data_IF_510486959737
#
_entry.id   IF_510486959737
#
_cell.length_a   1.000
_cell.length_b   1.000
_cell.length_c   1.000
_cell.angle_alpha   90.00
_cell.angle_beta   90.00
_cell.angle_gamma   90.00
#
_symmetry.space_group_name_H-M   'P 1'
#
loop_
_entity.id
_entity.type
_entity.pdbx_description
1 polymer ?
#
# COMPACT_ATOMS: atom_id res chain seq x y z
N UNK A 1 55.02 -2.87 8.46
CA UNK A 1 53.71 -1.44 8.11
C UNK A 1 52.52 -2.25 8.70
N UNK A 2 51.98 -1.94 9.85
CA UNK A 2 50.76 -1.70 10.59
C UNK A 2 49.68 -1.47 9.79
N UNK A 3 48.65 -1.64 9.45
CA UNK A 3 46.90 -1.57 9.07
C UNK A 3 46.79 -1.32 10.61
N UNK A 4 46.74 0.39 9.91
CA UNK A 4 45.36 0.98 11.17
C UNK A 4 44.26 1.38 10.49
N UNK A 5 43.69 0.72 11.84
CA UNK A 5 42.21 0.27 12.06
C UNK A 5 41.48 1.22 12.49
N UNK A 6 41.04 2.51 11.69
CA UNK A 6 40.06 3.56 11.84
C UNK A 6 38.62 3.02 12.32
N UNK A 7 38.79 2.64 13.49
CA UNK A 7 37.28 2.30 14.55
C UNK A 7 36.00 3.40 13.90
N UNK A 8 34.59 2.97 14.15
CA UNK A 8 33.46 3.53 13.56
C UNK A 8 33.81 4.81 14.46
N UNK A 9 33.25 6.19 13.15
CA UNK A 9 33.00 7.41 13.67
C UNK A 9 32.12 7.24 15.43
N UNK A 10 32.67 7.55 16.14
CA UNK A 10 31.70 8.36 17.50
C UNK A 10 30.37 8.88 17.07
N UNK A 11 29.48 8.65 17.59
CA UNK A 11 27.75 8.50 17.43
C UNK A 11 28.09 10.37 18.01
N UNK A 12 27.81 11.27 17.49
CA UNK A 12 27.66 12.40 17.57
C UNK A 12 26.39 12.67 19.04
N UNK A 13 26.55 13.70 19.79
CA UNK A 13 25.44 13.65 21.28
C UNK A 13 24.32 13.78 20.68
N UNK A 14 23.28 13.35 21.23
CA UNK A 14 21.97 13.05 20.40
C UNK A 14 21.19 14.83 20.40
N UNK A 15 20.27 15.31 19.29
CA UNK A 15 20.32 16.24 19.48
C UNK A 15 19.05 16.59 20.32
N UNK A 16 18.91 18.21 20.46
CA UNK A 16 18.14 18.45 21.85
C UNK A 16 16.79 18.17 21.40
N UNK A 17 15.83 17.26 22.57
CA UNK A 17 14.45 17.25 22.62
C UNK A 17 13.31 18.13 22.00
N UNK A 18 13.88 19.16 21.49
CA UNK A 18 12.76 20.14 20.93
C UNK A 18 13.34 20.47 19.37
N UNK A 19 14.21 19.80 18.84
CA UNK A 19 14.46 19.30 17.24
C UNK A 19 13.73 18.64 16.77
N UNK A 20 13.89 17.57 17.26
CA UNK A 20 12.92 16.49 16.67
C UNK A 20 11.34 16.44 16.25
N UNK A 21 11.02 17.04 17.46
CA UNK A 21 9.22 17.80 17.53
C UNK A 21 9.34 18.56 16.05
N UNK A 22 10.12 19.76 16.24
CA UNK A 22 10.15 20.61 15.30
C UNK A 22 10.33 20.05 13.97
N UNK A 23 10.93 19.23 13.84
CA UNK A 23 11.30 18.30 12.72
C UNK A 23 10.21 17.47 12.16
N UNK A 24 9.62 17.29 13.27
CA UNK A 24 7.58 16.10 13.10
C UNK A 24 7.10 17.30 12.58
N UNK A 25 7.26 18.23 13.20
CA UNK A 25 6.05 19.03 13.11
C UNK A 25 5.97 19.72 11.53
N UNK A 26 7.08 20.45 11.06
CA UNK A 26 7.21 21.10 9.90
C UNK A 26 7.24 20.03 8.87
N UNK A 27 7.15 18.51 9.07
CA UNK A 27 7.01 17.40 8.12
C UNK A 27 5.86 17.17 8.15
N UNK A 28 4.97 16.64 9.07
CA UNK A 28 3.57 16.90 8.68
C UNK A 28 3.15 18.13 8.10
N UNK A 29 3.18 19.57 8.11
CA UNK A 29 2.64 20.31 7.74
C UNK A 29 3.26 20.75 6.24
N UNK A 30 4.46 19.98 5.53
CA UNK A 30 4.70 19.95 4.21
C UNK A 30 3.87 18.97 3.96
N UNK A 31 3.92 17.46 3.95
CA UNK A 31 3.04 16.56 3.73
C UNK A 31 1.59 17.13 3.29
N UNK A 32 0.89 17.64 4.71
CA UNK A 32 -0.53 18.36 4.13
C UNK A 32 -0.39 19.17 3.17
N UNK A 33 0.35 20.12 3.66
CA UNK A 33 0.49 21.44 2.53
C UNK A 33 0.62 20.55 0.81
N UNK A 34 1.42 19.31 0.90
CA UNK A 34 1.73 18.54 -0.60
C UNK A 34 0.47 17.78 -0.85
N UNK A 35 -0.49 17.59 0.14
CA UNK A 35 -1.80 16.81 -0.38
C UNK A 35 -2.46 17.75 -0.89
N UNK A 36 -2.87 19.00 0.11
CA UNK A 36 -3.43 19.87 -0.56
C UNK A 36 -3.47 20.46 -1.91
N UNK A 37 -1.83 20.82 -1.94
CA UNK A 37 -1.90 21.41 -3.23
C UNK A 37 -2.03 19.99 -5.06
N UNK A 38 -1.87 18.96 -4.59
CA UNK A 38 -2.29 18.04 -5.25
C UNK A 38 -3.47 17.75 -5.43
N UNK A 39 -4.47 17.71 -4.13
CA UNK A 39 -5.80 18.19 -4.65
C UNK A 39 -6.48 19.14 -5.74
N UNK A 40 -5.51 20.72 -5.36
CA UNK A 40 -6.43 21.79 -6.31
C UNK A 40 -5.66 21.21 -7.35
N UNK A 41 -4.76 21.11 -7.98
CA UNK A 41 -4.40 20.80 -9.13
C UNK A 41 -4.83 19.85 -9.96
N UNK A 42 -5.35 18.48 -9.18
CA UNK A 42 -6.40 17.45 -9.70
C UNK A 42 -7.98 17.97 -10.29
N UNK A 43 -8.65 18.96 -9.28
CA UNK A 43 -9.75 19.65 -9.38
C UNK A 43 -9.18 20.62 -10.98
N UNK A 44 -8.16 21.23 -10.81
CA UNK A 44 -7.33 22.14 -11.89
C UNK A 44 -7.69 21.31 -13.22
N UNK A 45 -7.08 20.13 -12.75
CA UNK A 45 -6.76 19.85 -14.65
C UNK A 45 -7.98 19.11 -14.83
N UNK A 46 -9.02 18.65 -13.91
CA UNK A 46 -10.24 18.07 -14.17
C UNK A 46 -11.14 19.36 -14.52
N UNK A 47 -11.21 20.38 -14.68
CA UNK A 47 -11.57 21.69 -14.59
C UNK A 47 -11.48 21.86 -16.47
N UNK A 48 -10.11 21.91 -16.70
CA UNK A 48 -9.82 22.35 -18.08
C UNK A 48 -10.11 20.85 -18.90
N UNK A 49 -10.76 19.52 -18.62
CA UNK A 49 -10.78 18.76 -19.51
C UNK A 49 -9.57 18.03 -20.18
N UNK A 50 -8.49 17.92 -19.30
CA UNK A 50 -7.32 17.64 -19.52
C UNK A 50 -7.16 16.20 -19.67
N UNK A 51 -7.52 15.37 -20.93
CA UNK A 51 -8.04 13.95 -20.37
C UNK A 51 -6.75 12.63 -20.18
N UNK A 52 -5.59 13.42 -20.74
CA UNK A 52 -4.20 12.63 -20.88
C UNK A 52 -3.63 12.48 -19.94
N UNK A 53 -4.22 13.01 -18.20
CA UNK A 53 -3.44 13.37 -17.42
C UNK A 53 -4.58 12.69 -16.36
N UNK A 54 -4.06 11.20 -15.53
CA UNK A 54 -4.85 10.99 -14.51
C UNK A 54 -4.58 11.77 -13.05
N UNK A 55 -5.48 12.28 -12.44
CA UNK A 55 -5.01 12.87 -11.07
C UNK A 55 -4.20 12.06 -10.47
N UNK A 56 -3.65 10.44 -10.00
CA UNK A 56 -2.76 10.12 -9.42
C UNK A 56 -1.67 10.17 -10.17
N UNK A 57 -1.33 10.21 -11.72
CA UNK A 57 -0.42 10.60 -12.23
C UNK A 57 0.60 12.07 -12.04
N UNK A 58 -0.20 12.85 -12.11
CA UNK A 58 -0.27 14.24 -11.61
C UNK A 58 0.34 14.46 -9.88
N UNK A 59 -0.15 14.02 -9.17
CA UNK A 59 0.16 14.25 -7.74
C UNK A 59 1.67 13.64 -7.76
N UNK A 60 1.69 12.15 -8.42
CA UNK A 60 3.19 11.15 -8.53
C UNK A 60 3.87 12.28 -8.92
N UNK A 61 3.60 13.00 -10.52
CA UNK A 61 5.08 13.61 -11.14
C UNK A 61 5.35 14.79 -10.33
N UNK A 62 4.38 15.66 -9.40
CA UNK A 62 4.43 16.54 -8.28
C UNK A 62 5.79 16.34 -7.03
N UNK A 63 5.53 15.23 -6.81
CA UNK A 63 5.68 14.55 -5.70
C UNK A 63 7.43 14.23 -5.81
N UNK A 64 7.47 13.87 -7.12
CA UNK A 64 8.77 13.65 -7.45
C UNK A 64 9.30 14.72 -8.45
N UNK A 65 9.83 15.60 -8.39
CA UNK A 65 9.49 17.39 -9.12
C UNK A 65 9.96 18.06 -7.54
N UNK A 66 8.99 18.12 -6.72
CA UNK A 66 9.54 18.41 -5.31
C UNK A 66 10.45 17.74 -4.56
N UNK A 67 10.79 16.26 -4.96
CA UNK A 67 11.60 15.83 -4.01
C UNK A 67 12.92 15.57 -4.61
N UNK A 68 12.92 15.91 -5.96
CA UNK A 68 14.22 15.94 -6.84
C UNK A 68 14.60 17.51 -6.73
N UNK A 69 14.04 18.81 -6.41
CA UNK A 69 14.12 19.75 -6.02
C UNK A 69 15.42 19.50 -4.38
N UNK A 70 14.33 18.82 -3.48
CA UNK A 70 14.98 18.95 -2.23
C UNK A 70 16.07 18.36 -2.62
N UNK A 71 16.78 17.03 -3.41
CA UNK A 71 17.43 16.41 -3.47
C UNK A 71 19.07 17.29 -4.05
N UNK A 72 18.69 17.87 -4.80
CA UNK A 72 19.36 18.52 -5.74
C UNK A 72 20.14 19.57 -4.84
N UNK A 73 19.05 20.54 -3.83
CA UNK A 73 19.35 22.04 -2.90
C UNK A 73 20.15 20.90 -1.63
N UNK A 74 21.31 19.95 -1.93
CA UNK A 74 22.36 19.77 -1.18
C UNK A 74 21.65 20.31 0.55
N UNK A 75 20.62 19.83 1.20
CA UNK A 75 20.18 20.15 2.58
C UNK A 75 20.12 18.69 2.90
N UNK A 76 21.03 17.49 3.01
CA UNK A 76 20.87 16.93 3.53
C UNK A 76 20.21 16.29 4.64
N UNK A 77 20.75 17.04 5.90
CA UNK A 77 20.71 16.54 7.12
C UNK A 77 19.87 17.34 7.55
N UNK A 78 18.84 17.93 7.61
CA UNK A 78 17.63 18.52 8.14
C UNK A 78 16.29 18.07 7.40
N UNK A 79 16.14 18.34 5.88
CA UNK A 79 15.42 17.63 5.01
C UNK A 79 15.19 16.50 5.53
N UNK A 80 15.75 15.57 5.44
CA UNK A 80 15.82 13.68 5.39
C UNK A 80 14.66 13.49 6.78
N UNK A 81 15.09 14.43 7.96
CA UNK A 81 14.31 14.42 8.82
C UNK A 81 12.89 14.62 8.96
N UNK A 82 12.35 15.81 8.28
CA UNK A 82 10.94 16.69 7.76
C UNK A 82 10.23 15.81 6.94
N UNK A 83 11.10 14.75 5.96
CA UNK A 83 10.39 14.06 4.95
C UNK A 83 10.44 12.35 5.56
N UNK A 84 10.71 12.22 6.24
CA UNK A 84 10.38 10.87 7.24
C UNK A 84 9.13 10.22 7.41
N UNK A 85 8.44 9.52 6.41
CA UNK A 85 7.39 9.45 6.81
C UNK A 85 6.98 8.14 7.89
N UNK A 86 6.35 9.31 8.82
CA UNK A 86 5.67 7.91 9.51
C UNK A 86 4.61 7.41 9.10
N UNK A 87 4.91 5.63 8.55
CA UNK A 87 3.87 4.67 8.24
C UNK A 87 2.71 4.79 9.65
N UNK A 88 2.94 4.74 10.28
CA UNK A 88 1.82 4.59 10.89
C UNK A 88 0.87 5.96 11.13
N UNK A 89 1.51 7.29 10.93
CA UNK A 89 0.40 8.11 10.80
C UNK A 89 -0.18 8.29 9.03
N UNK A 90 0.43 8.25 8.18
CA UNK A 90 -0.38 7.21 6.97
C UNK A 90 -1.26 5.98 7.10
N UNK A 91 -1.09 4.98 7.87
CA UNK A 91 -2.20 4.27 8.04
C UNK A 91 -3.30 4.42 8.83
N UNK A 92 -2.72 5.58 9.94
CA UNK A 92 -4.05 5.72 11.10
C UNK A 92 -4.94 7.25 10.71
N UNK A 93 -4.63 7.30 9.73
CA UNK A 93 -4.66 9.06 9.23
C UNK A 93 -5.39 9.08 8.01
N UNK A 94 -4.54 8.52 7.07
CA UNK A 94 -4.94 8.61 5.47
C UNK A 94 -5.33 7.66 4.95
N UNK A 95 -5.14 6.56 4.96
CA UNK A 95 -5.65 5.41 4.72
C UNK A 95 -7.42 5.05 5.31
N UNK A 96 -7.51 5.14 6.65
CA UNK A 96 -9.46 4.97 6.59
C UNK A 96 -9.49 6.23 6.16
N UNK A 97 -9.70 7.09 5.47
CA UNK A 97 -10.41 8.52 4.83
C UNK A 97 -10.49 7.66 3.53
N UNK A 98 -8.95 7.62 2.56
CA UNK A 98 -8.98 7.37 1.24
C UNK A 98 -10.25 6.07 0.89
N UNK A 99 -9.86 5.08 1.54
CA UNK A 99 -10.84 3.49 1.46
C UNK A 99 -11.92 3.93 1.78
N UNK A 100 -12.75 4.62 2.91
CA UNK A 100 -13.80 4.87 3.35
C UNK A 100 -14.81 6.02 2.61
N UNK A 101 -14.27 6.99 2.04
CA UNK A 101 -14.63 7.68 1.24
C UNK A 101 -15.57 7.70 -0.01
N UNK A 102 -15.50 6.25 -0.38
CA UNK A 102 -16.57 5.93 -1.29
C UNK A 102 -17.52 5.81 -0.90
N UNK A 103 -17.56 4.95 0.41
CA UNK A 103 -18.62 4.48 1.12
C UNK A 103 -19.41 6.00 1.82
N UNK A 104 -18.73 7.08 2.35
CA UNK A 104 -19.39 8.51 2.99
C UNK A 104 -19.82 8.99 2.14
N UNK A 105 -19.40 9.12 0.88
CA UNK A 105 -19.60 10.68 -0.16
C UNK A 105 -20.91 10.16 -1.02
N UNK A 106 -21.80 8.95 -0.90
CA UNK A 106 -22.88 9.04 -2.00
C UNK A 106 -23.82 7.93 -1.04
N UNK A 107 -24.95 8.93 -0.75
CA UNK A 107 -26.33 8.16 -0.43
C UNK A 107 -26.87 7.16 -1.50
N UNK A 108 -26.79 6.89 -1.95
CA UNK A 108 -27.01 6.06 -3.39
C UNK A 108 -26.03 5.95 -4.38
N UNK A 109 -25.58 4.64 -4.46
CA UNK A 109 -24.88 4.06 -5.76
C UNK A 109 -23.91 3.30 -5.39
N UNK A 110 -22.77 3.10 -4.52
CA UNK A 110 -22.22 2.17 -4.24
C UNK A 110 -22.43 0.72 -3.83
N UNK A 111 -23.55 0.01 -4.35
CA UNK A 111 -23.86 -1.07 -4.45
C UNK A 111 -23.22 -1.74 -4.96
N UNK A 112 -22.13 -2.29 -5.09
CA UNK A 112 -21.63 -3.27 -5.55
C UNK A 112 -23.19 -4.25 -5.49
N UNK A 113 -23.74 -4.60 -6.75
CA UNK A 113 -24.66 -5.61 -6.56
C UNK A 113 -23.95 -6.95 -6.22
N UNK A 114 -24.36 -7.69 -5.26
CA UNK A 114 -23.65 -8.79 -5.03
C UNK A 114 -23.66 -10.02 -5.81
N UNK A 115 -24.70 -9.23 -6.42
CA UNK A 115 -24.99 -10.98 -7.89
C UNK A 115 -23.96 -10.94 -8.87
N UNK A 116 -23.49 -9.98 -9.47
CA UNK A 116 -22.49 -9.74 -10.41
C UNK A 116 -21.17 -10.39 -10.20
N UNK A 117 -21.00 -10.08 -8.77
CA UNK A 117 -19.77 -10.06 -8.01
C UNK A 117 -19.76 -11.82 -7.54
N UNK A 118 -20.78 -12.32 -7.33
CA UNK A 118 -20.52 -13.64 -7.02
C UNK A 118 -20.78 -14.92 -7.84
N UNK A 119 -21.87 -14.17 -9.13
CA UNK A 119 -21.53 -14.35 -10.15
C UNK A 119 -19.90 -15.00 -10.99
N UNK A 120 -19.46 -14.08 -10.84
CA UNK A 120 -17.99 -14.20 -11.67
C UNK A 120 -17.23 -14.42 -10.58
N UNK A 121 -17.54 -14.61 -9.29
CA UNK A 121 -15.88 -15.07 -8.05
C UNK A 121 -14.96 -15.84 -8.67
N UNK A 122 -15.35 -17.00 -9.41
CA UNK A 122 -14.23 -17.59 -9.96
C UNK A 122 -13.44 -17.50 -10.93
N UNK A 123 -13.64 -16.08 -11.69
CA UNK A 123 -12.52 -15.49 -12.49
C UNK A 123 -11.95 -14.09 -11.82
N UNK A 124 -12.09 -13.88 -11.24
CA UNK A 124 -12.06 -12.62 -9.94
C UNK A 124 -10.75 -13.24 -9.28
N UNK A 125 -10.95 -14.86 -8.51
CA UNK A 125 -9.65 -15.33 -8.03
C UNK A 125 -8.60 -16.04 -8.85
N UNK A 126 -9.19 -16.80 -9.64
CA UNK A 126 -8.12 -16.38 -11.16
C UNK A 126 -7.53 -15.65 -11.55
N UNK A 127 -8.04 -14.26 -11.62
CA UNK A 127 -7.11 -13.08 -11.83
C UNK A 127 -5.99 -12.79 -10.66
N UNK A 128 -6.95 -13.04 -9.51
CA UNK A 128 -6.44 -11.93 -8.37
C UNK A 128 -5.02 -12.84 -7.73
N UNK A 129 -5.29 -14.50 -7.97
CA UNK A 129 -4.51 -15.19 -6.99
C UNK A 129 -2.91 -14.92 -8.12
N UNK A 130 -3.50 -15.82 -9.12
CA UNK A 130 -2.70 -16.53 -10.56
C UNK A 130 -2.01 -15.30 -11.23
N UNK A 131 -2.65 -14.43 -11.63
CA UNK A 131 -2.45 -13.33 -12.24
C UNK A 131 -1.21 -12.46 -11.46
N UNK A 132 -1.44 -12.29 -10.59
CA UNK A 132 -0.58 -11.45 -9.11
C UNK A 132 0.77 -12.16 -8.74
N UNK A 133 0.21 -13.68 -8.63
CA UNK A 133 1.33 -14.16 -8.97
C UNK A 133 2.83 -14.25 -10.29
N UNK A 134 2.64 -14.67 -11.00
CA UNK A 134 2.46 -14.59 -12.05
C UNK A 134 3.41 -13.23 -12.48
N UNK A 135 2.91 -12.23 -12.42
CA UNK A 135 3.39 -11.06 -12.89
C UNK A 135 4.74 -10.89 -11.31
N UNK A 136 4.42 -11.14 -10.11
CA UNK A 136 5.50 -10.58 -9.22
C UNK A 136 6.39 -11.66 -9.57
N UNK A 137 6.36 -12.86 -9.96
CA UNK A 137 7.77 -13.74 -10.72
C UNK A 137 8.22 -13.20 -11.57
N UNK A 138 7.28 -12.49 -12.61
CA UNK A 138 7.98 -12.13 -14.23
C UNK A 138 8.80 -10.50 -13.76
N UNK A 139 8.27 -10.23 -12.87
CA UNK A 139 9.02 -8.40 -13.09
C UNK A 139 9.99 -8.63 -11.65
N UNK A 140 9.88 -9.63 -10.63
CA UNK A 140 11.31 -9.72 -9.99
C UNK A 140 12.28 -10.83 -10.80
N UNK A 141 12.10 -11.19 -11.69
CA UNK A 141 13.00 -12.51 -12.50
C UNK A 141 13.80 -10.97 -13.73
N UNK A 142 13.01 -9.93 -14.18
CA UNK A 142 12.99 -8.82 -15.08
C UNK A 142 14.21 -7.85 -14.26
N UNK A 143 14.14 -7.71 -13.05
CA UNK A 143 14.78 -6.73 -12.05
C UNK A 143 15.55 -7.54 -11.76
N UNK A 144 15.78 -8.91 -11.63
CA UNK A 144 17.14 -9.82 -11.15
C UNK A 144 17.69 -9.78 -12.79
N UNK A 145 17.29 -9.91 -13.55
CA UNK A 145 18.04 -9.99 -15.49
C UNK A 145 18.64 -8.65 -15.93
N UNK A 146 18.10 -7.62 -15.24
CA UNK A 146 18.60 -6.32 -15.61
C UNK A 146 19.66 -5.60 -14.69
N UNK A 147 19.67 -6.40 -13.25
CA UNK A 147 20.58 -5.84 -12.56
C UNK A 147 22.09 -6.73 -12.90
N UNK A 148 21.98 -8.26 -13.96
CA UNK A 148 23.08 -8.89 -14.18
C UNK A 148 23.43 -8.51 -15.68
N UNK A 149 22.32 -7.53 -16.64
CA UNK A 149 22.99 -6.65 -17.97
C UNK A 149 23.55 -5.08 -17.24
N UNK A 150 24.01 -5.13 -16.23
CA UNK A 150 24.44 -3.67 -15.42
C UNK A 150 23.35 -2.57 -16.45
N UNK A 151 22.25 -2.64 -16.17
CA UNK A 151 20.97 -2.22 -16.17
C UNK A 151 20.46 -1.48 -15.13
N UNK A 152 20.32 -2.23 -14.42
CA UNK A 152 20.17 -1.85 -12.87
C UNK A 152 20.96 -2.18 -11.84
N UNK A 153 21.29 -1.86 -10.76
CA UNK A 153 21.80 -2.09 -9.39
C UNK A 153 21.74 -3.84 -8.83
N UNK A 154 22.78 -4.63 -8.69
CA UNK A 154 22.77 -5.60 -8.39
C UNK A 154 22.24 -6.18 -7.50
N UNK A 155 21.06 -6.12 -7.30
CA UNK A 155 19.95 -7.41 -5.78
C UNK A 155 20.07 -8.44 -6.19
N UNK A 156 19.95 -9.10 -4.84
CA UNK A 156 19.83 -10.57 -4.69
C UNK A 156 18.23 -10.71 -5.09
N UNK A 157 18.79 -12.42 -5.50
CA UNK A 157 17.26 -12.72 -6.30
C UNK A 157 15.73 -12.42 -5.43
N UNK A 158 16.24 -12.41 -3.61
CA UNK A 158 14.81 -12.33 -2.97
C UNK A 158 14.57 -11.04 -2.63
N UNK A 159 15.16 -10.31 -3.17
CA UNK A 159 14.86 -8.40 -3.26
C UNK A 159 14.00 -8.01 -3.90
N UNK A 160 14.58 -8.80 -5.08
CA UNK A 160 13.86 -8.36 -6.87
C UNK A 160 12.82 -8.72 -6.49
N UNK A 161 12.22 -10.19 -6.04
CA UNK A 161 11.31 -10.95 -6.04
C UNK A 161 10.04 -9.95 -4.85
N UNK A 162 10.60 -9.19 -3.89
CA UNK A 162 9.95 -9.20 -3.28
C UNK A 162 9.97 -7.63 -3.55
N UNK A 163 10.59 -6.60 -4.52
CA UNK A 163 9.98 -5.44 -5.62
C UNK A 163 8.63 -6.21 -6.50
N UNK A 164 9.08 -7.17 -6.91
CA UNK A 164 8.57 -7.98 -7.84
C UNK A 164 6.55 -7.84 -7.12
N UNK A 165 6.48 -8.49 -5.80
CA UNK A 165 5.24 -8.65 -4.95
C UNK A 165 5.01 -7.69 -5.21
N UNK A 166 5.27 -6.51 -4.76
CA UNK A 166 5.03 -5.13 -3.89
C UNK A 166 4.20 -4.39 -5.31
N UNK A 167 5.13 -3.98 -6.81
CA UNK A 167 4.24 -3.74 -8.09
C UNK A 167 3.70 -4.34 -8.57
N UNK A 168 3.23 -5.77 -8.25
CA UNK A 168 2.21 -6.74 -8.61
C UNK A 168 0.54 -6.07 -8.45
N UNK A 169 0.66 -5.72 -7.25
CA UNK A 169 -0.31 -5.01 -6.89
C UNK A 169 -0.98 -3.62 -7.16
N UNK A 170 -2.23 -3.93 -7.86
CA UNK A 170 -2.94 -3.37 -8.95
C UNK A 170 -4.05 -2.09 -8.04
N UNK A 171 -4.04 -0.66 -8.40
CA UNK A 171 -5.34 0.66 -7.80
C UNK A 171 -6.02 0.01 -8.78
N UNK A 172 -7.76 0.07 -8.28
CA UNK A 172 -8.21 0.17 -9.39
C UNK A 172 -8.82 1.26 -9.27
N UNK A 173 -9.04 2.31 -8.83
CA UNK A 173 -9.69 3.47 -8.06
C UNK A 173 -9.68 4.65 -9.50
N UNK A 174 -8.43 4.97 -10.03
CA UNK A 174 -8.54 5.52 -11.35
C UNK A 174 -9.51 4.96 -12.36
N UNK A 175 -9.36 3.88 -12.78
CA UNK A 175 -10.00 2.91 -13.80
C UNK A 175 -11.42 2.67 -13.31
N UNK A 176 -11.65 2.69 -12.18
CA UNK A 176 -13.30 2.24 -11.94
C UNK A 176 -13.94 3.35 -12.41
N UNK A 177 -13.18 4.71 -11.45
CA UNK A 177 -13.58 6.27 -11.82
C UNK A 177 -13.94 6.76 -13.04
N UNK A 178 -13.50 6.19 -14.13
CA UNK A 178 -13.15 6.45 -15.48
C UNK A 178 -14.56 4.95 -16.05
N UNK A 179 -14.48 4.23 -15.51
CA UNK A 179 -15.98 3.58 -16.37
C UNK A 179 -17.20 3.78 -15.53
N UNK A 180 -17.62 4.59 -14.53
CA UNK A 180 -18.62 4.92 -13.66
C UNK A 180 -18.85 6.40 -14.95
N UNK A 181 -17.97 7.03 -15.75
CA UNK A 181 -18.59 8.08 -15.74
C UNK A 181 -18.66 7.76 -17.75
N UNK A 182 -17.95 6.51 -18.23
CA UNK A 182 -18.44 5.78 -19.54
C UNK A 182 -19.68 4.73 -19.37
N UNK A 183 -20.01 4.68 -18.12
CA UNK A 183 -21.68 4.16 -18.56
C UNK A 183 -21.24 2.29 -18.38
N UNK A 184 -20.02 1.53 -18.42
CA UNK A 184 -19.23 0.17 -18.15
C UNK A 184 -20.54 -0.20 -17.50
N UNK A 185 -20.40 -1.52 -18.53
CA UNK A 185 -21.18 -3.05 -17.31
C UNK A 185 -20.69 -3.15 -15.63
N UNK A 186 -21.95 -3.55 -15.21
CA UNK A 186 -21.56 -3.97 -13.68
C UNK A 186 -21.06 -4.97 -13.50
N UNK A 187 -20.48 -6.14 -14.51
CA UNK A 187 -19.96 -7.25 -14.34
C UNK A 187 -18.79 -7.00 -14.56
N UNK A 188 -18.15 -6.13 -15.31
CA UNK A 188 -16.62 -5.53 -15.55
C UNK A 188 -16.55 -5.15 -14.53
N UNK A 189 -17.23 -3.82 -14.04
CA UNK A 189 -16.62 -3.63 -12.41
C UNK A 189 -16.57 -4.00 -11.18
N UNK A 190 -17.12 -4.92 -11.43
CA UNK A 190 -17.05 -5.94 -10.34
C UNK A 190 -15.85 -7.05 -10.45
N UNK A 191 -15.85 -7.47 -11.86
CA UNK A 191 -14.41 -8.06 -11.98
C UNK A 191 -12.90 -7.57 -11.75
N UNK A 192 -13.05 -6.09 -12.20
CA UNK A 192 -11.64 -5.02 -11.70
C UNK A 192 -11.44 -4.87 -10.15
N UNK A 193 -12.66 -4.31 -9.37
CA UNK A 193 -13.04 -4.22 -8.05
C UNK A 193 -12.35 -5.47 -7.27
N UNK A 194 -12.57 -6.72 -7.67
CA UNK A 194 -12.56 -7.87 -7.34
C UNK A 194 -11.05 -8.54 -7.04
N UNK A 195 -10.18 -8.27 -8.51
CA UNK A 195 -9.12 -8.52 -8.75
C UNK A 195 -8.58 -7.83 -7.91
N UNK A 196 -8.53 -6.45 -8.16
CA UNK A 196 -7.57 -5.52 -7.34
C UNK A 196 -7.40 -5.60 -5.65
N UNK A 197 -8.53 -5.72 -5.20
CA UNK A 197 -9.12 -6.26 -3.38
C UNK A 197 -7.99 -7.59 -3.04
N UNK A 198 -8.43 -8.68 -3.71
CA UNK A 198 -7.57 -10.13 -4.14
C UNK A 198 -5.73 -9.89 -3.90
N UNK A 199 -5.82 -9.22 -5.04
CA UNK A 199 -4.45 -8.87 -5.29
C UNK A 199 -3.50 -8.33 -4.37
N UNK A 200 -4.08 -7.45 -4.13
CA UNK A 200 -3.69 -6.26 -2.22
C UNK A 200 -3.13 -7.41 -1.44
N UNK A 201 -4.09 -8.70 -0.62
CA UNK A 201 -3.90 -9.53 0.06
C UNK A 201 -2.87 -10.50 -0.57
N UNK A 202 -2.73 -10.60 -1.55
CA UNK A 202 -2.00 -11.90 -2.64
C UNK A 202 -0.18 -11.31 -2.39
N UNK A 203 0.01 -10.09 -3.07
CA UNK A 203 0.90 -8.83 -2.90
C UNK A 203 1.75 -9.12 -1.32
N UNK A 204 0.86 -8.53 -0.63
CA UNK A 204 1.62 -8.72 1.17
C UNK A 204 1.96 -9.92 1.77
N UNK A 205 1.07 -10.85 0.81
CA UNK A 205 1.40 -12.13 1.60
C UNK A 205 2.64 -12.93 1.26
N UNK A 206 2.96 -12.21 -0.13
CA UNK A 206 4.14 -12.75 -1.28
C UNK A 206 5.76 -11.96 -0.08
N UNK A 207 5.34 -10.77 -0.57
CA UNK A 207 5.94 -9.63 -0.13
C UNK A 207 6.82 -10.31 1.50
N UNK A 208 5.91 -10.62 2.39
CA UNK A 208 6.26 -11.06 4.00
C UNK A 208 6.82 -12.50 3.58
N UNK A 209 6.37 -13.31 2.97
CA UNK A 209 7.02 -14.52 2.56
C UNK A 209 8.76 -14.28 2.51
N UNK A 210 8.91 -13.37 1.40
CA UNK A 210 10.09 -13.22 0.46
C UNK A 210 10.73 -12.37 2.21
N UNK A 211 10.65 -11.56 2.81
CA UNK A 211 10.86 -10.83 3.41
C UNK A 211 11.42 -11.81 4.59
N UNK A 212 10.85 -12.93 5.23
CA UNK A 212 10.69 -13.93 6.05
C UNK A 212 12.11 -14.62 5.43
N UNK A 213 11.98 -14.93 4.32
CA UNK A 213 12.73 -15.88 3.53
C UNK A 213 14.68 -15.23 3.84
N UNK A 214 14.04 -13.52 3.57
CA UNK A 214 15.20 -12.83 3.54
C UNK A 214 15.93 -12.60 5.08
N UNK A 215 15.65 -12.97 6.10
CA UNK A 215 16.00 -12.68 7.60
C UNK A 215 16.50 -14.20 8.06
N UNK A 216 15.78 -14.90 7.41
CA UNK A 216 16.33 -16.24 7.91
C UNK A 216 17.22 -16.93 6.97
N UNK A 217 18.17 -16.50 6.78
CA UNK A 217 19.65 -16.97 5.48
C UNK A 217 20.32 -17.77 6.27
N UNK A 218 20.47 -18.28 7.35
CA UNK A 218 21.04 -19.25 8.57
C UNK A 218 20.77 -20.62 7.98
N UNK A 219 19.98 -21.11 7.49
CA UNK A 219 19.18 -22.26 7.39
C UNK A 219 18.82 -22.81 6.17
N UNK A 220 19.04 -23.71 5.40
CA UNK A 220 18.55 -24.77 4.05
C UNK A 220 16.73 -24.60 4.37
N UNK A 221 16.59 -23.85 4.58
CA UNK A 221 14.72 -23.73 4.47
C UNK A 221 14.44 -24.49 3.31
N UNK A 222 13.57 -25.76 3.53
CA UNK A 222 13.01 -26.21 2.74
C UNK A 222 11.84 -25.78 1.65
N UNK A 223 11.86 -25.87 0.68
CA UNK A 223 11.22 -25.27 -0.17
C UNK A 223 9.51 -25.49 0.66
N UNK A 224 9.02 -26.77 1.14
CA UNK A 224 8.16 -26.85 1.78
C UNK A 224 7.75 -26.06 2.74
N UNK A 225 8.54 -25.69 3.18
CA UNK A 225 8.99 -24.90 4.43
C UNK A 225 8.04 -23.21 3.95
N UNK A 226 8.92 -22.64 2.95
CA UNK A 226 8.36 -21.32 2.47
C UNK A 226 7.20 -21.73 2.11
N UNK A 227 6.23 -22.46 0.99
CA UNK A 227 5.54 -22.93 1.01
C UNK A 227 4.25 -22.71 1.99
N UNK A 228 4.87 -23.45 3.14
CA UNK A 228 3.67 -23.44 4.33
C UNK A 228 3.58 -22.20 5.02
N UNK A 229 4.77 -21.22 4.99
CA UNK A 229 4.56 -19.86 5.44
C UNK A 229 3.59 -18.72 4.91
N UNK A 230 3.83 -19.17 3.21
CA UNK A 230 2.65 -18.47 2.53
C UNK A 230 1.78 -18.83 2.61
N UNK A 231 1.25 -19.79 2.87
CA UNK A 231 0.01 -20.33 3.04
C UNK A 231 -0.24 -19.64 4.34
N UNK A 232 0.13 -19.80 5.45
CA UNK A 232 -0.40 -19.41 6.68
C UNK A 232 -0.36 -18.26 6.70
N UNK A 233 0.33 -16.94 6.33
CA UNK A 233 0.19 -15.44 5.90
C UNK A 233 -1.03 -15.47 4.75
N UNK A 234 -1.06 -15.82 3.94
CA UNK A 234 -2.45 -15.46 3.04
C UNK A 234 -3.37 -16.09 3.34
N UNK A 235 -3.84 -17.65 4.42
CA UNK A 235 -4.87 -17.89 4.90
C UNK A 235 -4.77 -16.92 6.18
N UNK A 236 -4.22 -16.67 7.58
CA UNK A 236 -4.19 -15.68 8.16
C UNK A 236 -4.57 -14.78 7.96
N UNK A 237 -4.40 -13.71 7.02
CA UNK A 237 -4.59 -12.54 6.84
C UNK A 237 -6.32 -12.46 6.14
N UNK A 238 -6.66 -13.73 5.37
CA UNK A 238 -8.02 -13.53 4.57
C UNK A 238 -8.59 -14.19 5.74
N UNK A 239 -8.71 -14.96 7.00
CA UNK A 239 -9.57 -15.67 7.96
C UNK A 239 -9.54 -14.30 8.62
N UNK A 240 -8.45 -14.02 9.37
CA UNK A 240 -8.32 -12.42 10.44
C UNK A 240 -9.09 -11.44 9.81
N UNK A 241 -9.27 -11.12 8.19
CA UNK A 241 -10.33 -10.05 7.73
C UNK A 241 -11.61 -10.22 7.61
N UNK A 242 -11.81 -11.71 7.14
CA UNK A 242 -13.56 -12.42 7.46
C UNK A 242 -14.29 -12.59 8.40
N UNK A 243 -13.08 -12.84 9.43
CA UNK A 243 -13.30 -12.71 10.82
C UNK A 243 -13.79 -11.63 11.31
N UNK A 244 -13.20 -10.70 11.13
CA UNK A 244 -13.63 -9.41 11.79
C UNK A 244 -14.51 -8.57 11.14
N UNK A 245 -14.89 -8.72 9.72
CA UNK A 245 -15.69 -8.03 9.20
C UNK A 245 -17.34 -9.40 9.51
N UNK A 246 -16.97 -10.42 9.41
CA UNK A 246 -18.06 -10.95 10.43
C UNK A 246 -18.70 -10.15 11.42
N UNK A 247 -17.72 -10.13 12.47
CA UNK A 247 -17.82 -9.53 13.76
C UNK A 247 -18.45 -8.05 14.10
N UNK A 248 -18.00 -7.39 13.14
CA UNK A 248 -18.62 -6.04 12.61
C UNK A 248 -19.87 -5.86 12.33
N UNK A 249 -20.38 -7.02 11.35
CA UNK A 249 -21.35 -7.03 10.78
C UNK A 249 -22.90 -7.15 11.74
N UNK A 250 -22.39 -8.35 12.33
CA UNK A 250 -22.86 -8.65 13.60
C UNK A 250 -23.20 -7.90 14.71
N UNK A 251 -22.38 -6.86 15.27
CA UNK A 251 -22.24 -6.13 15.98
C UNK A 251 -23.26 -4.78 15.34
N UNK A 252 -22.79 -4.11 13.96
CA UNK A 252 -23.79 -3.45 13.51
C UNK A 252 -25.52 -3.85 13.35
N UNK A 253 -25.42 -5.12 12.73
CA UNK A 253 -27.49 -5.45 12.83
C UNK A 253 -27.74 -5.48 14.03
N UNK A 254 -26.66 -5.53 15.66
CA UNK A 254 -27.60 -5.35 16.88
C UNK A 254 -27.63 -4.43 17.25
N UNK A 255 -27.01 -3.10 16.43
CA UNK A 255 -26.51 -1.57 17.49
C UNK A 255 -27.44 -0.44 15.98
N UNK A 256 -28.47 -0.85 15.31
CA UNK A 256 -29.22 -0.12 14.80
C UNK A 256 -29.70 1.39 15.08
N UNK A 257 -29.06 1.90 15.66
CA UNK A 257 -29.23 3.35 16.44
C UNK A 257 -28.59 4.57 16.27
N UNK A 258 -27.35 4.66 15.74
CA UNK A 258 -26.45 5.39 15.43
C UNK A 258 -25.75 5.46 14.39
N UNK A 259 -25.90 5.99 13.36
CA UNK A 259 -24.60 5.79 12.11
C UNK A 259 -23.47 6.43 12.19
N UNK A 260 -23.07 7.82 13.37
CA UNK A 260 -21.83 7.69 14.18
C UNK A 260 -20.93 7.02 14.63
N UNK A 261 -21.65 6.10 15.70
CA UNK A 261 -21.40 4.53 16.19
C UNK A 261 -20.38 4.00 15.28
N UNK A 262 -20.88 3.52 14.69
CA UNK A 262 -20.75 2.05 13.16
C UNK A 262 -19.75 2.72 12.34
N UNK A 263 -19.32 3.65 12.34
CA UNK A 263 -18.32 4.68 11.78
C UNK A 263 -17.02 4.17 12.73
N UNK A 264 -17.09 4.46 13.45
CA UNK A 264 -16.22 4.05 15.32
C UNK A 264 -15.74 2.64 14.79
N UNK A 265 -16.68 2.30 15.34
CA UNK A 265 -16.68 0.84 15.42
C UNK A 265 -15.73 0.01 14.45
N UNK A 266 -15.97 0.03 12.93
CA UNK A 266 -15.44 -0.41 12.00
C UNK A 266 -13.92 0.36 12.16
N UNK A 267 -14.24 1.41 12.48
CA UNK A 267 -12.34 2.11 12.33
C UNK A 267 -11.92 1.53 13.15
N UNK A 268 -12.31 0.80 14.76
CA UNK A 268 -11.73 0.16 15.38
C UNK A 268 -11.32 -1.28 15.06
N UNK A 269 -12.05 -1.71 14.37
CA UNK A 269 -12.00 -3.06 14.12
C UNK A 269 -11.42 -3.12 13.24
N UNK A 270 -11.31 -2.20 12.13
CA UNK A 270 -9.95 -2.37 10.73
C UNK A 270 -8.46 -1.91 11.34
N UNK A 271 -8.53 -1.43 12.91
CA UNK A 271 -7.57 -1.06 13.10
C UNK A 271 -6.88 -1.83 13.73
N UNK A 272 -7.55 -2.87 14.80
CA UNK A 272 -7.72 -3.84 15.71
C UNK A 272 -6.94 -5.19 14.91
N UNK A 273 -7.85 -5.44 13.50
CA UNK A 273 -7.11 -6.16 12.67
C UNK A 273 -6.13 -6.24 12.03
N UNK A 274 -6.14 -5.11 11.58
CA UNK A 274 -4.56 -4.20 11.36
C UNK A 274 -3.38 -4.75 12.24
N UNK A 275 -3.32 -3.95 13.31
CA UNK A 275 -2.91 -4.32 14.77
C UNK A 275 -2.60 -6.06 15.17
N UNK A 276 -3.43 -6.75 14.82
CA UNK A 276 -3.45 -7.99 15.01
C UNK A 276 -2.68 -8.71 14.13
N UNK A 277 -2.80 -8.61 12.58
CA UNK A 277 -2.26 -9.56 11.84
C UNK A 277 -0.67 -8.86 11.77
N UNK A 278 -0.78 -7.48 12.12
CA UNK A 278 1.08 -6.84 12.26
C UNK A 278 1.54 -7.54 13.11
N UNK A 279 0.75 -7.39 14.60
CA UNK A 279 1.86 -7.97 15.40
C UNK A 279 1.96 -9.31 15.62
N UNK A 280 1.30 -10.28 15.16
CA UNK A 280 0.90 -11.57 15.64
C UNK A 280 1.67 -12.68 14.28
N UNK A 281 2.09 -11.72 13.25
CA UNK A 281 2.68 -12.85 12.09
C UNK A 281 4.03 -11.88 11.61
#
# INVERSE_FOLDING_TARGET
>A
MEMNVTGPPAAGPPPPPGKEQQAAGVGILLQISMLVLSFVLGHVLRRHKVYYLPEASASLLIGLIVGGLANVSNTENNIRGWFNFHEEFFFLFLLPPIILYPEFGFPSGFSLAPKPFFSNFGAIITFAIFGTFISSIVTGVLVYLGGLMFLTYKLPLVECLMFGALISATDPVTVLSIFQELGTDMNLYALVFGESVLNDAMAISLYRTMSSVRSNTSGGQNFFWIVFRFLETFVGSLSSGVGVGFISALISFSCMRVWMLTTFRIWSAVYLSFSLTFRTC
#
